data_IF_203666875319
#
_entry.id   IF_203666875319
#
_cell.length_a   1.000
_cell.length_b   1.000
_cell.length_c   1.000
_cell.angle_alpha   90.00
_cell.angle_beta   90.00
_cell.angle_gamma   90.00
#
_symmetry.space_group_name_H-M   'P 1'
#
loop_
_entity.id
_entity.type
_entity.pdbx_description
1 polymer ?
#
# COMPACT_ATOMS: atom_id res chain seq x y z
N UNK A 1 11.19 18.62 -13.91
CA UNK A 1 11.40 18.63 -12.57
C UNK A 1 11.14 17.46 -11.89
N UNK A 2 11.97 16.84 -11.30
CA UNK A 2 11.61 15.62 -10.77
C UNK A 2 11.43 15.66 -9.51
N UNK A 3 9.73 14.85 -9.07
CA UNK A 3 9.26 15.47 -7.85
C UNK A 3 9.25 14.04 -7.02
N UNK A 4 11.08 14.71 -6.70
CA UNK A 4 11.43 13.39 -5.90
C UNK A 4 10.69 13.80 -4.09
N UNK A 5 10.10 12.20 -3.97
CA UNK A 5 9.75 12.44 -2.85
C UNK A 5 10.54 12.10 -1.35
N UNK A 6 10.57 12.98 -0.37
CA UNK A 6 11.27 13.36 0.52
C UNK A 6 11.27 12.28 1.66
N UNK A 7 12.44 11.81 2.23
CA UNK A 7 12.50 10.22 2.80
C UNK A 7 11.44 11.03 4.31
N UNK A 8 11.61 11.87 4.92
CA UNK A 8 11.40 11.96 6.45
C UNK A 8 10.03 12.51 6.16
N UNK A 9 8.96 13.03 4.85
CA UNK A 9 7.89 13.01 4.85
C UNK A 9 7.35 11.44 3.77
N UNK A 10 7.66 10.64 3.39
CA UNK A 10 7.50 9.22 3.48
C UNK A 10 7.04 9.08 5.07
N UNK A 11 8.29 9.13 5.80
CA UNK A 11 8.39 8.31 6.95
C UNK A 11 7.03 9.15 8.45
N UNK A 12 6.39 9.97 7.62
CA UNK A 12 5.22 10.76 8.45
C UNK A 12 4.22 10.85 8.02
N UNK A 13 4.00 9.90 7.03
CA UNK A 13 2.09 9.39 6.10
C UNK A 13 1.27 9.29 7.25
N UNK A 14 0.23 9.64 7.32
CA UNK A 14 -0.88 9.32 8.32
C UNK A 14 -1.42 8.13 7.06
N UNK A 15 -1.48 6.51 8.37
CA UNK A 15 -2.37 5.71 8.49
C UNK A 15 -2.89 5.78 7.46
N UNK A 16 -4.25 6.37 8.27
CA UNK A 16 -5.64 6.59 7.76
C UNK A 16 -5.35 6.81 6.25
N UNK A 17 -4.83 8.29 5.74
CA UNK A 17 -4.80 8.62 4.50
C UNK A 17 -4.43 6.86 3.45
N UNK A 18 -3.41 6.33 3.92
CA UNK A 18 -2.71 4.96 3.37
C UNK A 18 -3.75 4.23 3.06
N UNK A 19 -4.26 4.12 4.40
CA UNK A 19 -5.39 3.18 4.37
C UNK A 19 -6.50 3.33 3.22
N UNK A 20 -6.98 4.26 3.06
CA UNK A 20 -8.26 4.46 2.12
C UNK A 20 -7.64 4.54 1.19
N UNK A 21 -6.62 5.20 0.63
CA UNK A 21 -5.50 4.76 -1.07
C UNK A 21 -5.52 3.53 -1.15
N UNK A 22 -4.96 2.63 -0.19
CA UNK A 22 -4.74 1.10 0.21
C UNK A 22 -5.92 0.47 -0.66
N UNK A 23 -7.30 1.23 0.01
CA UNK A 23 -8.92 0.14 -0.33
C UNK A 23 -9.11 0.89 -1.54
N UNK A 24 -8.77 2.10 -2.91
CA UNK A 24 -9.17 2.46 -4.00
C UNK A 24 -8.60 1.26 -4.47
N UNK A 25 -7.21 1.67 -5.00
CA UNK A 25 -6.35 0.29 -5.12
C UNK A 25 -6.73 -1.21 -5.16
N UNK A 26 -7.48 -1.56 -4.00
CA UNK A 26 -7.81 -2.91 -3.45
C UNK A 26 -9.40 -2.75 -4.63
N UNK A 27 -10.23 -2.36 -4.28
CA UNK A 27 -11.77 -1.80 -4.90
C UNK A 27 -11.37 -1.70 -6.57
N UNK A 28 -10.27 -1.56 -7.40
CA UNK A 28 -10.09 -1.00 -8.66
C UNK A 28 -9.12 -2.56 -9.37
N UNK A 29 -9.27 -3.18 -8.60
CA UNK A 29 -8.41 -4.40 -8.85
C UNK A 29 -9.28 -5.71 -8.31
N UNK A 30 -10.57 -5.84 -7.44
CA UNK A 30 -10.95 -6.78 -6.96
C UNK A 30 -11.52 -8.10 -7.38
N UNK A 31 -12.23 -7.15 -8.93
CA UNK A 31 -12.00 -8.42 -9.91
C UNK A 31 -11.23 -9.43 -10.49
N UNK A 32 -10.46 -8.94 -11.09
CA UNK A 32 -8.94 -9.18 -11.85
C UNK A 32 -8.84 -10.81 -11.18
N UNK A 33 -7.92 -11.40 -11.76
CA UNK A 33 -7.51 -12.91 -11.17
C UNK A 33 -6.53 -12.48 -10.00
N UNK A 34 -6.42 -13.57 -9.32
CA UNK A 34 -5.22 -12.93 -7.88
C UNK A 34 -4.20 -13.23 -8.12
N UNK A 35 -3.63 -13.42 -9.62
CA UNK A 35 -2.30 -13.26 -10.01
C UNK A 35 -1.97 -12.04 -10.56
N UNK A 36 -2.88 -11.70 -11.30
CA UNK A 36 -3.20 -10.28 -12.46
C UNK A 36 -3.02 -9.23 -11.09
N UNK A 37 -4.05 -9.63 -9.86
CA UNK A 37 -4.14 -8.21 -8.87
C UNK A 37 -2.57 -7.91 -8.06
N UNK A 38 -1.95 -9.04 -7.60
CA UNK A 38 -0.40 -8.87 -7.22
C UNK A 38 0.26 -8.52 -8.60
N UNK A 39 0.80 -8.73 -9.13
CA UNK A 39 1.58 -8.48 -10.71
C UNK A 39 1.48 -6.77 -10.92
N UNK A 40 -0.11 -6.45 -10.92
CA UNK A 40 -0.24 -5.35 -11.39
C UNK A 40 -0.14 -4.41 -10.43
N UNK A 41 -0.18 -4.78 -9.28
CA UNK A 41 0.15 -4.01 -7.82
C UNK A 41 1.69 -3.50 -8.02
N UNK A 42 2.75 -4.83 -8.01
CA UNK A 42 3.84 -4.39 -8.27
C UNK A 42 4.08 -3.95 -9.11
N UNK A 43 3.71 -3.87 -10.52
CA UNK A 43 4.19 -3.32 -11.98
C UNK A 43 4.41 -1.72 -11.38
N UNK A 44 3.01 -1.43 -11.01
CA UNK A 44 2.56 0.05 -10.21
C UNK A 44 3.10 0.67 -9.28
N UNK A 45 4.07 -0.12 -8.23
CA UNK A 45 4.57 0.28 -6.99
C UNK A 45 5.82 0.10 -7.40
N UNK A 46 6.32 -0.14 -8.22
CA UNK A 46 8.03 -0.50 -9.21
C UNK A 46 8.42 0.80 -10.06
N UNK A 47 7.11 1.08 -10.68
CA UNK A 47 7.11 2.55 -11.96
C UNK A 47 6.73 3.95 -10.84
N UNK A 48 6.33 3.80 -9.55
CA UNK A 48 6.16 4.96 -8.89
C UNK A 48 7.34 5.09 -8.22
N UNK A 49 8.31 3.74 -7.68
CA UNK A 49 9.04 4.08 -6.80
C UNK A 49 10.05 4.95 -7.54
N UNK A 50 10.19 4.27 -9.08
CA UNK A 50 11.28 4.89 -10.20
C UNK A 50 10.99 6.51 -10.03
N UNK A 51 9.87 6.51 -10.61
CA UNK A 51 9.34 8.02 -11.11
C UNK A 51 9.42 9.07 -9.96
N UNK A 52 9.24 8.30 -9.09
CA UNK A 52 9.19 9.39 -7.50
C UNK A 52 10.46 9.41 -6.95
N UNK A 53 11.83 8.77 -7.85
CA UNK A 53 12.79 8.82 -7.31
C UNK A 53 13.20 8.19 -5.73
N UNK A 54 12.27 7.26 -5.03
CA UNK A 54 12.05 6.63 -3.73
C UNK A 54 12.78 4.95 -4.09
N UNK A 55 13.98 4.74 -3.14
CA UNK A 55 14.07 3.32 -2.91
C UNK A 55 13.21 2.38 -2.98
N UNK A 56 12.93 1.36 -3.59
CA UNK A 56 11.77 0.46 -3.23
C UNK A 56 11.70 0.12 -1.41
N UNK A 57 12.89 -0.80 -1.79
CA UNK A 57 12.99 -0.70 0.18
C UNK A 57 12.76 -0.01 1.26
N UNK A 58 13.12 1.38 0.80
CA UNK A 58 12.21 2.38 2.34
C UNK A 58 11.03 2.43 1.68
N UNK A 59 10.59 2.19 1.05
CA UNK A 59 9.26 2.62 0.91
C UNK A 59 8.00 1.14 1.26
N UNK A 60 9.12 0.22 0.89
CA UNK A 60 8.71 -0.86 1.72
C UNK A 60 8.73 -1.54 3.48
N UNK A 61 9.93 -0.83 3.89
CA UNK A 61 9.96 -0.71 5.28
C UNK A 61 8.67 0.26 6.13
N UNK A 62 8.54 1.59 5.68
CA UNK A 62 7.22 2.30 5.85
C UNK A 62 5.87 1.69 5.88
N UNK A 63 5.86 1.01 4.78
CA UNK A 63 4.47 -0.27 4.42
C UNK A 63 5.03 -0.77 5.64
N UNK A 64 5.31 -1.59 5.81
CA UNK A 64 5.55 -2.98 7.23
C UNK A 64 5.48 -1.98 8.27
N UNK A 65 5.91 -0.73 8.84
CA UNK A 65 5.77 0.40 9.80
C UNK A 65 4.48 0.33 10.19
N UNK A 66 3.90 0.91 9.00
CA UNK A 66 2.49 1.06 9.05
C UNK A 66 1.50 0.39 9.46
N UNK A 67 1.40 -0.65 8.64
CA UNK A 67 0.87 -2.32 9.47
C UNK A 67 1.23 -2.85 10.63
N UNK A 68 2.47 -3.20 11.42
CA UNK A 68 2.74 -3.64 12.64
C UNK A 68 2.05 -2.33 13.44
N UNK A 69 2.12 -0.69 13.19
CA UNK A 69 1.19 0.34 14.18
C UNK A 69 -0.55 0.18 13.95
N UNK A 70 -1.01 -0.67 13.30
CA UNK A 70 -2.19 -0.86 12.61
C UNK A 70 -2.61 -1.99 13.94
N UNK A 71 -2.04 -3.28 13.38
CA UNK A 71 -2.46 -4.07 14.45
C UNK A 71 -2.04 -3.67 15.58
N UNK A 72 -1.47 -3.06 16.29
CA UNK A 72 -1.71 -2.71 17.53
C UNK A 72 -2.49 -1.48 18.05
N UNK A 73 -2.68 -0.31 17.37
CA UNK A 73 -3.32 0.30 17.26
C UNK A 73 -4.51 0.62 17.09
N UNK A 74 -5.36 -0.65 16.14
CA UNK A 74 -6.68 -1.00 15.53
C UNK A 74 -7.13 0.20 14.69
N UNK A 75 -5.92 0.92 13.82
CA UNK A 75 -6.25 2.30 13.34
C UNK A 75 -6.87 1.54 11.14
N UNK A 76 -7.50 2.04 10.88
CA UNK A 76 -8.59 1.95 9.32
C UNK A 76 -7.54 1.09 8.62
N UNK A 77 -6.52 0.94 8.59
CA UNK A 77 -5.45 -0.30 8.02
C UNK A 77 -5.97 -1.64 8.42
N UNK A 78 -6.16 -2.16 9.85
CA UNK A 78 -6.57 -3.07 9.91
C UNK A 78 -7.96 -3.06 9.76
N UNK A 79 -9.27 -2.42 8.91
CA UNK A 79 -10.50 -3.03 7.99
C UNK A 79 -9.81 -3.41 6.48
N UNK A 80 -8.96 -2.56 5.84
CA UNK A 80 -7.91 -3.00 4.91
C UNK A 80 -7.52 -4.83 4.77
N UNK A 81 -6.87 -4.71 5.80
CA UNK A 81 -5.88 -6.09 6.73
C UNK A 81 -7.10 -7.27 6.35
N UNK A 82 -8.35 -6.79 7.08
CA UNK A 82 -9.68 -7.91 7.10
C UNK A 82 -10.29 -7.89 6.11
N UNK A 83 -10.43 -7.15 5.00
CA UNK A 83 -10.95 -6.93 3.61
C UNK A 83 -10.33 -7.92 2.61
N UNK A 84 -8.99 -7.47 2.78
CA UNK A 84 -7.73 -8.21 2.03
C UNK A 84 -8.12 -10.13 2.57
N UNK A 85 -8.05 -10.47 3.40
CA UNK A 85 -7.79 -11.23 4.12
C UNK A 85 -9.37 -12.27 4.18
N UNK A 86 -10.33 -11.62 4.98
CA UNK A 86 -11.69 -12.11 4.28
C UNK A 86 -12.19 -12.48 2.86
N UNK A 87 -12.28 -11.00 1.98
CA UNK A 87 -12.68 -11.53 0.24
C UNK A 87 -11.62 -12.04 -0.75
N UNK A 88 -11.00 -11.62 -0.85
CA UNK A 88 -9.70 -12.39 -1.27
C UNK A 88 -9.54 -14.23 -0.89
N UNK A 89 -10.41 -15.02 -0.16
CA UNK A 89 -10.14 -16.20 0.17
C UNK A 89 -11.74 -16.56 -0.65
N UNK A 90 -12.66 -15.60 -1.06
CA UNK A 90 -13.48 -16.15 -1.74
C UNK A 90 -14.00 -16.16 -3.23
N UNK A 91 -12.80 -15.86 -3.49
CA UNK A 91 -13.05 -14.81 -4.75
C UNK A 91 -11.71 -16.51 -5.54
#
# INVERSE_FOLDING_TARGET
MTLLVDSDRLHSVSSTLVAHSAMKLVNAMQDDRKEVQIAAAACVFAMLAQKLGVHPGNALDVAQRIIAASVKERTDLRAVQMYVNEELKHG
#
